data_IF_471588551296
#
_entry.id   IF_471588551296
#
_cell.length_a   1.000
_cell.length_b   1.000
_cell.length_c   1.000
_cell.angle_alpha   90.00
_cell.angle_beta   90.00
_cell.angle_gamma   90.00
#
_symmetry.space_group_name_H-M   'P 1'
#
loop_
_entity.id
_entity.type
_entity.pdbx_description
1 polymer ?
#
# COMPACT_ATOMS: atom_id res chain seq x y z
N UNK A 1 8.94 -11.25 23.41
CA UNK A 1 8.12 -11.79 22.71
C UNK A 1 8.84 -12.17 21.46
N UNK A 2 9.23 -13.51 21.02
CA UNK A 2 10.01 -13.65 19.77
C UNK A 2 9.03 -13.29 18.50
N UNK A 3 9.48 -12.87 17.47
CA UNK A 3 8.80 -13.12 16.61
C UNK A 3 8.31 -14.34 15.61
N UNK A 4 8.76 -15.51 16.08
CA UNK A 4 8.34 -16.98 15.69
C UNK A 4 7.20 -16.94 17.23
N UNK A 5 6.63 -16.52 18.01
CA UNK A 5 5.84 -16.36 19.07
C UNK A 5 4.31 -15.58 18.32
N UNK A 6 4.84 -14.03 18.09
CA UNK A 6 3.86 -13.11 17.21
C UNK A 6 3.21 -14.30 15.67
N UNK A 7 4.38 -14.51 15.12
CA UNK A 7 3.87 -15.88 13.60
C UNK A 7 2.76 -16.60 14.13
N UNK A 8 3.10 -17.05 15.21
CA UNK A 8 2.15 -18.16 15.64
C UNK A 8 0.88 -17.40 15.56
N UNK A 9 1.04 -16.85 16.91
CA UNK A 9 -0.43 -16.08 17.68
C UNK A 9 -1.21 -15.77 16.50
N UNK A 10 -0.51 -14.96 15.58
CA UNK A 10 -1.27 -14.45 14.18
C UNK A 10 -1.68 -15.59 13.71
N UNK A 11 -1.60 -16.57 13.41
CA UNK A 11 -1.84 -18.29 12.68
C UNK A 11 -2.74 -18.23 13.27
N UNK A 12 -2.80 -18.59 14.10
CA UNK A 12 -3.88 -19.19 15.62
C UNK A 12 -5.40 -18.49 15.44
N UNK A 13 -4.97 -17.15 15.38
CA UNK A 13 -6.39 -16.14 15.57
C UNK A 13 -6.91 -15.81 14.18
N UNK A 14 -5.99 -16.07 13.01
CA UNK A 14 -6.76 -15.54 11.84
C UNK A 14 -7.04 -16.73 11.08
N UNK A 15 -6.18 -18.11 11.24
CA UNK A 15 -6.57 -19.90 10.74
C UNK A 15 -5.53 -19.10 9.64
N UNK A 16 -4.53 -18.74 9.53
CA UNK A 16 -3.76 -19.11 7.86
C UNK A 16 -2.37 -19.31 8.21
N UNK A 17 -1.50 -20.18 7.69
CA UNK A 17 -0.50 -20.54 7.60
C UNK A 17 0.50 -19.81 7.88
N UNK A 18 1.11 -20.16 8.95
CA UNK A 18 2.70 -19.51 9.68
C UNK A 18 3.41 -18.73 8.10
N UNK A 19 3.19 -19.61 6.86
CA UNK A 19 3.88 -19.35 5.56
C UNK A 19 3.53 -17.77 5.20
N UNK A 20 1.84 -18.25 5.51
CA UNK A 20 0.95 -16.84 4.95
C UNK A 20 1.58 -15.53 5.75
N UNK A 21 1.77 -15.94 7.25
CA UNK A 21 1.85 -14.31 7.82
C UNK A 21 3.08 -14.08 7.76
N UNK A 22 4.16 -15.23 7.54
CA UNK A 22 5.56 -14.43 7.57
C UNK A 22 5.57 -13.70 6.19
N UNK A 23 4.73 -14.18 4.71
CA UNK A 23 4.74 -13.46 3.78
C UNK A 23 4.00 -11.91 3.79
N UNK A 24 3.25 -12.21 4.79
CA UNK A 24 2.23 -10.69 4.83
C UNK A 24 3.31 -9.76 6.12
N UNK A 25 4.11 -10.03 6.39
CA UNK A 25 5.23 -9.27 7.23
C UNK A 25 5.07 -8.63 8.22
N UNK A 26 4.33 -9.35 8.95
CA UNK A 26 4.08 -8.86 10.66
C UNK A 26 5.34 -8.87 11.21
N UNK A 27 6.08 -7.71 12.08
CA UNK A 27 6.95 -7.99 12.75
C UNK A 27 6.59 -7.44 13.96
N UNK A 28 7.32 -7.72 14.96
CA UNK A 28 7.92 -6.92 16.36
C UNK A 28 8.71 -5.50 15.62
N UNK A 29 7.90 -4.43 16.38
CA UNK A 29 8.32 -3.19 16.49
C UNK A 29 9.60 -3.29 17.54
N UNK A 30 10.50 -3.11 17.03
CA UNK A 30 11.72 -3.27 17.87
C UNK A 30 11.29 -1.84 18.94
N UNK A 31 11.56 -1.84 19.76
CA UNK A 31 11.55 -0.42 21.19
C UNK A 31 11.72 0.57 21.04
N UNK A 32 12.99 0.40 19.80
CA UNK A 32 14.09 1.42 19.82
C UNK A 32 13.74 1.70 17.85
N UNK A 33 13.06 0.91 17.11
CA UNK A 33 13.04 1.33 15.81
C UNK A 33 11.86 2.47 15.72
N UNK A 34 13.05 4.06 15.75
CA UNK A 34 12.01 5.16 15.49
C UNK A 34 10.92 5.16 14.10
N UNK A 35 10.16 4.46 14.15
CA UNK A 35 9.07 4.66 12.94
C UNK A 35 9.36 6.45 12.99
N UNK A 36 9.90 7.25 11.81
CA UNK A 36 9.20 8.55 11.95
C UNK A 36 7.97 8.63 11.61
N UNK A 37 7.41 8.81 11.98
CA UNK A 37 5.48 9.11 11.31
C UNK A 37 6.25 10.06 9.94
N UNK A 38 6.81 10.87 10.09
CA UNK A 38 7.26 11.60 8.50
C UNK A 38 7.78 11.33 7.80
N UNK A 39 8.15 9.55 7.64
CA UNK A 39 8.78 9.04 7.04
C UNK A 39 7.50 8.07 5.61
N UNK A 40 6.22 8.66 5.77
CA UNK A 40 5.16 9.16 5.03
C UNK A 40 5.62 10.43 4.13
N UNK A 41 6.91 10.79 3.23
CA UNK A 41 7.12 11.20 2.21
C UNK A 41 7.17 9.95 1.34
N UNK A 42 5.96 9.98 0.91
CA UNK A 42 5.86 8.71 -0.12
C UNK A 42 7.04 8.71 -0.83
N UNK A 43 7.69 7.47 -0.64
CA UNK A 43 8.82 7.15 -1.59
C UNK A 43 8.63 7.05 -2.54
N UNK A 44 9.10 6.67 -3.98
CA UNK A 44 9.05 6.90 -5.15
C UNK A 44 8.14 5.36 -5.45
N UNK A 45 7.16 4.30 -4.57
CA UNK A 45 6.93 3.04 -4.84
C UNK A 45 5.35 3.47 -4.11
N UNK A 46 5.19 5.18 -3.39
CA UNK A 46 3.52 4.79 -2.92
C UNK A 46 2.61 5.59 -4.01
N UNK A 47 1.79 5.58 -3.76
CA UNK A 47 0.66 6.19 -5.07
C UNK A 47 0.05 6.77 -4.25
N UNK A 48 -0.81 7.69 -4.39
CA UNK A 48 -2.09 8.39 -3.73
C UNK A 48 -3.15 7.82 -4.94
N UNK A 49 -3.96 7.36 -4.48
CA UNK A 49 -4.91 6.78 -5.11
C UNK A 49 -6.22 8.11 -5.25
N UNK A 50 -6.35 8.92 -4.68
CA UNK A 50 -7.51 10.46 -4.73
C UNK A 50 -6.53 11.34 -6.05
N UNK A 51 -5.01 11.57 -6.17
CA UNK A 51 -4.28 11.94 -7.21
C UNK A 51 -4.31 11.01 -8.43
N UNK A 52 -4.23 9.52 -8.48
CA UNK A 52 -4.40 8.94 -9.82
C UNK A 52 -5.41 9.37 -10.22
N UNK A 53 -6.86 9.06 -9.37
CA UNK A 53 -7.93 9.05 -9.96
C UNK A 53 -8.77 9.87 -10.32
N UNK A 54 -8.32 11.47 -10.07
CA UNK A 54 -8.44 12.62 -10.82
C UNK A 54 -7.62 12.69 -11.76
N UNK A 55 -6.60 12.51 -11.88
CA UNK A 55 -5.94 12.08 -13.21
C UNK A 55 -6.35 11.56 -14.13
N UNK A 56 -6.76 10.75 -14.27
CA UNK A 56 -7.54 9.01 -14.81
C UNK A 56 -8.74 9.88 -15.59
N UNK A 57 -9.66 10.99 -14.77
CA UNK A 57 -10.73 11.48 -14.68
C UNK A 57 -10.13 12.62 -15.86
N UNK A 58 -9.33 13.30 -15.30
CA UNK A 58 -9.27 15.03 -16.41
C UNK A 58 -8.16 14.32 -17.23
N UNK A 59 -8.17 13.30 -17.75
CA UNK A 59 -7.53 12.59 -19.28
C UNK A 59 -8.51 12.26 -20.28
N UNK A 60 -9.43 11.32 -19.01
CA UNK A 60 -10.74 11.09 -19.95
C UNK A 60 -11.35 12.67 -20.35
N UNK A 61 -11.70 13.15 -19.63
CA UNK A 61 -12.02 14.44 -19.56
C UNK A 61 -11.49 15.43 -21.27
N UNK A 62 -10.07 15.27 -21.65
CA UNK A 62 -9.08 16.09 -22.30
C UNK A 62 -9.13 15.09 -23.52
N UNK A 63 -9.50 13.96 -23.69
CA UNK A 63 -9.69 13.19 -24.80
C UNK A 63 -11.52 13.23 -25.11
N UNK A 64 -12.32 13.80 -24.70
CA UNK A 64 -13.41 13.63 -24.86
C UNK A 64 -13.75 15.40 -25.69
N UNK A 65 -12.42 16.18 -26.41
CA UNK A 65 -12.71 17.43 -26.66
C UNK A 65 -12.22 17.51 -28.19
N UNK A 66 -12.19 16.49 -28.97
CA UNK A 66 -10.69 16.26 -30.33
C UNK A 66 -12.22 15.59 -31.00
N UNK A 67 -13.48 16.51 -31.35
CA UNK A 67 -13.78 16.02 -32.53
C UNK A 67 -13.36 16.18 -33.93
N UNK A 68 -12.89 15.18 -34.73
CA UNK A 68 -11.97 15.32 -36.03
C UNK A 68 -12.90 16.54 -36.70
N UNK A 69 -11.90 17.43 -37.57
CA UNK A 69 -12.69 18.88 -37.97
C UNK A 69 -12.31 17.99 -39.43
N UNK A 70 -13.58 17.52 -40.17
CA UNK A 70 -13.15 16.77 -41.34
C UNK A 70 -13.15 17.92 -42.48
N UNK A 71 -12.41 17.42 -43.23
CA UNK A 71 -12.09 18.60 -44.48
C UNK A 71 -12.32 18.00 -45.75
#
# INVERSE_FOLDING_TARGET
MKQVDLNRAVALATGESISTVKRLGFLLAEPDEHIDPAAEESGPYVIDWDELETNRLNSLRLGARHEPVVA
#
